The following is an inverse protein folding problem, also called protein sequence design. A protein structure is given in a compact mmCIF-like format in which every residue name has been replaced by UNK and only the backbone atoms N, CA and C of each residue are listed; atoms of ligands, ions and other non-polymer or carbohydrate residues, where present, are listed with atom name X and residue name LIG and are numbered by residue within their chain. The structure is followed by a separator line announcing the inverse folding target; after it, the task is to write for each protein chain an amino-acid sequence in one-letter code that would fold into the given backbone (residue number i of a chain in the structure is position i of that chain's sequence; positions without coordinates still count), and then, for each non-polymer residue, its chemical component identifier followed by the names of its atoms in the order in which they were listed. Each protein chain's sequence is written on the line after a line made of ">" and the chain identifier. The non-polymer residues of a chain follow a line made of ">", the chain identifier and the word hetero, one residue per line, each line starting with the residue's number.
data_IF_968018232799
#
_entry.id   IF_968018232799
#
_cell.length_a   1.000
_cell.length_b   1.000
_cell.length_c   1.000
_cell.angle_alpha   90.00
_cell.angle_beta   90.00
_cell.angle_gamma   90.00
#
_symmetry.space_group_name_H-M   'P 1'
#
loop_
_entity.id
_entity.type
_entity.pdbx_description
1 polymer ?
#
# COMPACT_ATOMS: atom_id res chain seq x y z
N UNK A 1 9.79 11.08 -3.02
CA UNK A 1 11.14 12.05 -2.81
C UNK A 1 11.31 13.09 -3.31
N UNK A 2 10.87 13.60 -4.25
CA UNK A 2 11.05 15.13 -4.78
C UNK A 2 10.49 15.95 -3.88
N UNK A 3 9.32 16.31 -3.77
CA UNK A 3 8.48 17.07 -2.83
C UNK A 3 8.77 17.41 -1.22
N UNK A 4 9.67 15.66 -0.73
CA UNK A 4 10.26 15.92 0.62
C UNK A 4 11.54 16.39 0.78
N UNK A 5 12.37 15.87 -0.14
CA UNK A 5 14.08 16.37 -0.35
C UNK A 5 14.54 14.89 0.62
N UNK A 6 13.52 13.81 0.86
CA UNK A 6 14.54 12.64 1.19
C UNK A 6 14.82 11.85 -0.03
N UNK A 7 15.55 11.11 0.53
CA UNK A 7 16.32 9.97 -0.37
C UNK A 7 15.62 8.85 -0.92
N UNK A 8 14.81 8.43 0.26
CA UNK A 8 14.28 6.97 0.40
C UNK A 8 13.09 7.14 0.52
N UNK A 9 11.83 6.80 0.08
CA UNK A 9 10.16 6.49 0.32
C UNK A 9 10.04 4.75 0.60
N UNK A 10 9.64 4.97 1.63
CA UNK A 10 8.86 3.17 1.17
C UNK A 10 7.48 3.23 1.97
N UNK A 11 6.77 1.97 1.20
CA UNK A 11 5.73 1.53 2.08
C UNK A 11 5.70 0.45 2.78
N UNK A 12 5.86 -0.13 3.90
CA UNK A 12 5.53 -1.31 4.52
C UNK A 12 3.76 -1.69 4.37
N UNK A 13 3.49 -2.83 4.37
CA UNK A 13 2.37 -3.31 4.27
C UNK A 13 2.15 -4.74 5.28
N UNK A 14 1.43 -4.77 5.92
CA UNK A 14 1.31 -6.04 7.11
C UNK A 14 1.09 -7.32 6.07
N UNK A 15 0.71 -8.64 6.56
CA UNK A 15 0.30 -9.00 5.74
C UNK A 15 -1.31 -9.69 6.99
N UNK A 16 -2.04 -10.27 6.17
CA UNK A 16 -3.56 -10.37 6.98
C UNK A 16 -2.68 -11.36 8.24
N UNK A 17 -2.47 -12.16 8.47
CA UNK A 17 -2.33 -12.95 10.08
C UNK A 17 -1.35 -11.76 10.51
N UNK A 18 -1.09 -10.73 10.52
CA UNK A 18 0.10 -9.95 11.41
C UNK A 18 1.48 -10.18 11.58
N UNK A 19 2.01 -11.06 11.04
CA UNK A 19 3.19 -11.95 11.66
C UNK A 19 4.36 -11.37 10.27
N UNK A 20 3.70 -10.61 9.64
CA UNK A 20 4.57 -10.56 8.49
C UNK A 20 4.64 -9.11 7.64
N UNK A 21 5.53 -8.30 7.09
CA UNK A 21 5.07 -7.07 6.33
C UNK A 21 5.72 -7.31 5.15
N UNK A 22 5.81 -6.51 3.86
CA UNK A 22 6.04 -6.82 2.84
C UNK A 22 6.44 -4.47 2.62
N UNK A 23 7.57 -4.55 1.97
CA UNK A 23 8.45 -3.66 1.52
C UNK A 23 8.10 -2.87 0.02
N UNK A 24 7.70 -2.12 -0.47
CA UNK A 24 7.55 -1.46 -1.89
C UNK A 24 8.51 0.35 -1.38
N UNK A 25 9.03 0.26 -2.26
CA UNK A 25 10.40 1.33 -1.95
C UNK A 25 10.28 2.35 -3.01
N UNK A 26 11.12 3.47 -3.09
CA UNK A 26 11.14 4.31 -4.36
C UNK A 26 12.92 4.83 -3.77
N UNK A 27 14.14 4.96 -4.41
CA UNK A 27 14.21 4.08 -5.80
C UNK A 27 13.98 2.29 -5.66
N UNK A 28 13.39 1.48 -6.18
CA UNK A 28 12.89 0.49 -5.92
C UNK A 28 14.97 -0.53 -6.14
N UNK A 29 14.81 -0.58 -4.63
CA UNK A 29 16.18 -1.64 -4.37
C UNK A 29 15.92 -2.72 -3.28
N UNK A 30 15.19 -2.88 -2.64
CA UNK A 30 14.39 -3.87 -2.10
C UNK A 30 13.92 -5.16 -2.58
N UNK A 31 14.15 -5.45 -4.11
CA UNK A 31 13.22 -6.44 -4.61
C UNK A 31 14.51 -7.85 -4.10
N UNK A 32 14.34 -8.84 -4.20
CA UNK A 32 15.18 -9.82 -3.72
C UNK A 32 15.11 -10.28 -5.64
N UNK A 33 16.43 -10.99 -5.87
CA UNK A 33 16.97 -11.17 -6.80
C UNK A 33 16.17 -11.95 -7.96
N UNK A 34 15.19 -12.37 -7.67
CA UNK A 34 14.27 -13.07 -8.07
C UNK A 34 12.87 -11.67 -8.65
N UNK A 35 12.76 -10.36 -8.17
CA UNK A 35 11.86 -9.63 -8.30
C UNK A 35 10.40 -9.88 -7.70
N UNK A 36 11.20 -10.76 -6.21
CA UNK A 36 9.49 -10.99 -5.85
C UNK A 36 9.62 -9.91 -4.79
N UNK A 37 8.23 -9.24 -4.09
CA UNK A 37 8.54 -8.39 -2.73
C UNK A 37 9.33 -9.24 -1.28
N UNK A 38 10.07 -8.00 -0.95
CA UNK A 38 10.63 -8.72 -0.08
C UNK A 38 9.92 -8.37 1.37
N UNK A 39 9.65 -10.04 1.61
CA UNK A 39 8.95 -10.33 3.14
C UNK A 39 10.01 -10.21 4.27
N UNK A 40 9.50 -9.36 5.54
CA UNK A 40 9.56 -9.58 6.61
C UNK A 40 8.84 -9.59 7.83
N UNK A 41 9.89 -10.34 8.66
CA UNK A 41 9.10 -10.19 9.98
C UNK A 41 8.49 -9.23 10.87
N UNK A 42 7.22 -9.01 10.95
CA UNK A 42 7.00 -7.57 12.37
C UNK A 42 8.22 -7.77 13.48
N UNK A 43 8.72 -6.52 13.53
CA UNK A 43 9.38 -6.53 14.93
C UNK A 43 10.96 -6.26 14.12
N UNK A 44 11.27 -6.98 12.74
CA UNK A 44 12.63 -6.06 11.99
C UNK A 44 12.61 -4.55 11.62
N UNK A 45 13.51 -3.82 12.40
CA UNK A 45 13.68 -2.96 12.24
C UNK A 45 12.73 -1.95 12.53
N UNK A 46 12.87 -0.51 12.49
CA UNK A 46 11.96 0.86 12.99
C UNK A 46 10.79 0.58 11.91
N UNK A 47 10.27 0.23 11.27
CA UNK A 47 8.96 0.02 10.61
C UNK A 47 8.47 -1.53 11.20
N UNK A 48 8.85 -2.36 11.52
CA UNK A 48 8.26 -3.41 12.34
C UNK A 48 8.27 -3.13 13.76
N UNK A 49 8.76 -2.18 14.43
CA UNK A 49 8.88 -1.57 16.13
C UNK A 49 7.06 -0.68 15.33
N UNK A 50 7.30 -0.02 14.40
CA UNK A 50 6.00 1.09 14.46
C UNK A 50 4.66 0.39 14.31
N UNK A 51 5.06 -0.72 13.37
CA UNK A 51 3.84 -1.67 13.42
C UNK A 51 3.22 -2.27 14.88
N UNK A 52 4.13 -2.88 15.74
CA UNK A 52 4.20 -3.29 16.83
C UNK A 52 3.35 -2.36 17.94
N UNK A 53 3.85 -1.31 17.84
CA UNK A 53 3.46 -0.10 19.40
C UNK A 53 2.69 1.05 18.43
N UNK A 54 2.28 1.18 17.59
CA UNK A 54 1.41 1.84 16.63
C UNK A 54 1.71 3.41 16.84
N UNK A 55 2.96 3.77 17.07
CA UNK A 55 3.75 4.87 16.90
C UNK A 55 4.41 5.41 16.20
N UNK A 56 4.73 6.52 15.71
CA UNK A 56 5.29 7.20 14.71
C UNK A 56 6.90 7.83 15.80
N UNK A 57 7.44 7.10 14.50
CA UNK A 57 9.13 7.16 14.70
C UNK A 57 10.03 8.54 13.90
N UNK A 58 10.38 9.42 14.31
CA UNK A 58 11.00 10.86 13.90
C UNK A 58 12.17 10.58 14.39
N UNK A 59 12.98 10.84 13.83
CA UNK A 59 14.46 11.22 13.93
C UNK A 59 15.69 11.79 12.90
N UNK A 60 16.08 13.16 13.29
CA UNK A 60 16.46 14.50 12.52
C UNK A 60 18.23 13.42 12.29
N UNK A 61 18.78 12.62 13.01
CA UNK A 61 19.98 12.43 12.70
C UNK A 61 20.88 13.29 13.94
N UNK A 62 21.70 12.73 14.85
CA UNK A 62 23.09 13.55 15.17
C UNK A 62 24.16 13.21 14.42
N UNK A 63 25.17 14.27 14.07
CA UNK A 63 26.37 13.44 13.65
C UNK A 63 27.17 12.42 14.90
N UNK A 64 27.78 11.72 13.92
CA UNK A 64 28.37 10.26 15.04
C UNK A 64 27.72 9.57 15.08
N UNK A 65 26.32 9.76 15.16
CA UNK A 65 25.23 8.68 15.93
C UNK A 65 25.17 7.44 14.78
N UNK A 66 24.74 6.18 15.63
CA UNK A 66 24.65 5.25 14.65
C UNK A 66 23.84 5.08 13.73
N UNK A 67 23.78 4.64 12.57
CA UNK A 67 22.69 4.44 11.47
C UNK A 67 21.84 3.56 11.81
N UNK A 68 20.42 4.41 11.23
CA UNK A 68 19.40 3.29 11.62
C UNK A 68 18.76 2.25 11.09
N UNK A 69 18.40 1.29 11.43
CA UNK A 69 18.22 0.15 10.80
C UNK A 69 16.62 -0.01 10.39
N UNK A 70 16.24 0.61 9.52
CA UNK A 70 14.89 1.21 9.45
C UNK A 70 13.93 -0.23 8.77
N UNK A 71 14.43 -0.97 7.76
CA UNK A 71 14.16 -2.49 7.87
C UNK A 71 14.60 -3.87 8.87
N UNK A 72 15.48 -3.52 9.23
CA UNK A 72 16.70 -4.54 9.71
C UNK A 72 17.71 -4.75 9.35
N UNK A 73 18.49 -5.32 9.45
CA UNK A 73 20.13 -5.81 8.81
C UNK A 73 19.73 -6.14 6.99
N UNK A 74 19.55 -5.04 6.30
CA UNK A 74 19.86 -6.09 4.85
C UNK A 74 20.59 -5.99 3.99
N UNK A 75 21.00 -6.38 2.87
CA UNK A 75 22.16 -6.66 2.49
C UNK A 75 21.66 -5.45 0.99
N UNK A 76 22.62 -4.33 0.93
CA UNK A 76 22.74 -3.36 0.09
C UNK A 76 21.90 -2.13 0.15
N UNK A 77 21.43 -1.95 1.39
CA UNK A 77 20.75 -0.71 2.11
C UNK A 77 21.67 -0.01 2.64
N UNK A 78 21.13 1.25 2.13
CA UNK A 78 22.07 1.99 3.17
C UNK A 78 21.73 2.55 4.30
N UNK A 79 22.95 2.69 5.27
CA UNK A 79 22.69 3.27 6.56
C UNK A 79 22.40 4.77 6.52
N UNK A 80 21.14 4.79 7.06
CA UNK A 80 20.31 6.39 7.17
C UNK A 80 20.57 7.19 8.33
N UNK A 81 20.37 7.90 8.57
CA UNK A 81 20.65 9.10 9.47
C UNK A 81 19.27 9.71 10.18
N UNK A 82 18.32 10.56 8.54
CA UNK A 82 17.62 10.82 9.09
C UNK A 82 16.32 10.02 8.62
N UNK A 83 15.28 9.89 9.73
CA UNK A 83 14.26 9.26 8.84
C UNK A 83 12.63 9.86 9.69
N UNK A 84 11.58 9.63 8.96
CA UNK A 84 10.00 9.44 9.33
C UNK A 84 9.61 8.15 9.04
N UNK A 85 8.74 7.56 10.20
CA UNK A 85 7.70 6.35 10.08
C UNK A 85 6.79 6.70 10.71
N UNK A 86 6.02 6.97 9.99
CA UNK A 86 4.58 7.08 10.33
C UNK A 86 3.46 5.59 10.49
N UNK A 87 2.28 5.35 11.21
CA UNK A 87 1.80 4.26 10.97
C UNK A 87 0.44 4.40 10.13
N UNK A 88 0.35 3.85 9.18
CA UNK A 88 -1.20 3.91 8.33
C UNK A 88 -1.97 3.33 9.07
N UNK A 89 -3.20 3.96 9.49
CA UNK A 89 -4.12 2.84 10.47
C UNK A 89 -5.50 3.18 9.38
N UNK A 90 -5.54 1.46 9.66
CA UNK A 90 -7.05 1.16 8.93
C UNK A 90 -8.09 0.75 10.08
N UNK A 91 -8.93 1.01 10.76
CA UNK A 91 -9.93 0.66 11.50
C UNK A 91 -9.66 0.63 12.80
N UNK A 92 -8.42 1.56 12.94
CA UNK A 92 -8.13 1.57 14.38
C UNK A 92 -6.80 0.73 14.78
N UNK A 93 -6.07 -0.27 13.70
CA UNK A 93 -5.16 -0.89 13.31
C UNK A 93 -4.34 -0.43 12.45
N UNK A 94 -3.00 -0.42 12.52
CA UNK A 94 -1.99 -0.15 11.69
C UNK A 94 -1.79 -1.09 10.62
N UNK A 95 -1.85 -1.02 9.60
CA UNK A 95 -2.22 -1.87 8.38
C UNK A 95 -0.87 -1.69 7.28
N UNK A 96 -0.17 -0.46 7.69
CA UNK A 96 0.62 0.31 6.92
C UNK A 96 1.92 1.12 7.49
N UNK A 97 3.14 0.89 6.79
CA UNK A 97 4.10 1.88 8.00
C UNK A 97 4.22 3.13 6.59
N UNK A 98 4.12 4.00 6.04
CA UNK A 98 5.12 5.11 5.52
C UNK A 98 6.09 5.69 6.08
N UNK A 99 6.98 5.17 5.44
CA UNK A 99 8.96 5.38 5.56
C UNK A 99 9.25 6.46 4.68
N UNK A 100 9.94 7.75 5.07
CA UNK A 100 10.93 8.30 4.43
C UNK A 100 11.79 8.24 5.45
N UNK A 101 13.20 8.07 4.37
CA UNK A 101 14.70 8.59 4.84
C UNK A 101 15.65 9.02 4.35
N UNK A 102 16.38 9.44 4.95
CA UNK A 102 17.67 10.42 4.39
C UNK A 102 18.99 9.81 4.67
N UNK A 103 19.83 10.17 3.82
CA UNK A 103 21.58 9.13 4.56
C UNK A 103 22.69 10.09 5.27
N UNK A 104 22.14 11.29 5.00
CA UNK A 104 22.46 12.43 6.15
C UNK A 104 21.34 13.15 7.03
N UNK A 105 22.28 13.47 7.74
CA UNK A 105 21.64 14.32 9.55
C UNK A 105 20.35 15.23 8.65
N UNK A 106 19.08 15.71 9.04
CA UNK A 106 18.11 16.35 8.51
C UNK A 106 17.20 17.10 9.26
N UNK A 107 16.96 18.45 9.43
CA UNK A 107 16.14 18.99 9.98
C UNK A 107 14.69 18.63 9.83
N UNK A 108 14.23 18.26 10.62
CA UNK A 108 12.29 17.92 9.78
C UNK A 108 11.56 18.99 10.79
N UNK A 109 11.16 19.78 9.74
CA UNK A 109 10.26 20.97 10.32
C UNK A 109 8.63 20.73 10.84
N UNK A 110 8.06 21.45 11.20
CA UNK A 110 6.78 21.17 11.34
C UNK A 110 5.90 21.10 9.87
N UNK A 111 6.30 21.78 9.18
CA UNK A 111 5.29 21.74 7.54
C UNK A 111 6.04 20.64 7.10
N UNK A 112 7.35 19.83 7.01
CA UNK A 112 7.26 18.28 6.64
C UNK A 112 6.49 17.84 7.27
N UNK A 113 6.57 17.58 8.79
CA UNK A 113 5.55 16.79 9.64
C UNK A 113 4.18 17.01 9.17
N UNK A 114 4.13 17.86 9.39
CA UNK A 114 2.17 18.23 8.88
C UNK A 114 1.91 17.62 7.29
N UNK A 115 2.48 18.08 6.40
CA UNK A 115 2.63 17.45 5.04
C UNK A 115 2.48 15.85 4.94
N UNK A 116 3.66 15.17 5.34
CA UNK A 116 3.44 13.60 5.70
C UNK A 116 2.49 12.92 6.17
N UNK A 117 2.76 13.76 7.74
CA UNK A 117 0.83 13.11 8.63
C UNK A 117 -0.22 13.35 7.10
N UNK A 118 -0.47 14.57 6.54
CA UNK A 118 -1.63 14.68 6.05
C UNK A 118 -1.41 13.57 5.02
N UNK A 119 -0.15 13.12 4.12
CA UNK A 119 -0.54 12.18 2.58
C UNK A 119 -0.61 11.18 3.77
N UNK A 120 -0.21 10.24 4.91
CA UNK A 120 -0.73 9.23 5.40
C UNK A 120 -2.22 8.93 5.94
N UNK A 121 -2.70 10.42 6.27
CA UNK A 121 -4.23 10.04 6.57
C UNK A 121 -5.11 9.83 5.09
N UNK A 122 -4.46 10.66 3.96
CA UNK A 122 -5.18 10.32 2.49
C UNK A 122 -4.89 8.44 2.11
N UNK A 123 -3.62 8.72 2.49
CA UNK A 123 -3.25 6.83 1.91
C UNK A 123 -4.07 6.26 2.74
N UNK A 124 -4.37 6.43 4.23
CA UNK A 124 -5.05 5.59 5.04
C UNK A 124 -6.61 5.94 4.25
N UNK A 125 -7.64 6.67 4.20
CA UNK A 125 -8.81 6.72 3.66
C UNK A 125 -8.63 5.83 2.05
N UNK A 126 -7.62 6.17 1.26
CA UNK A 126 -7.69 5.34 -0.16
C UNK A 126 -7.60 3.79 0.22
N UNK A 127 -6.82 3.31 1.19
CA UNK A 127 -6.73 1.58 1.44
C UNK A 127 -8.17 1.46 2.02
N UNK A 128 -8.75 2.14 2.85
CA UNK A 128 -9.89 1.98 3.36
C UNK A 128 -11.25 1.45 2.53
N UNK A 129 -10.96 2.75 1.46
CA UNK A 129 -11.77 2.54 0.37
C UNK A 129 -11.48 1.51 -0.78
N UNK A 130 -10.72 0.90 -0.99
CA UNK A 130 -10.02 0.01 -1.57
C UNK A 130 -10.23 -1.35 -1.13
N UNK A 131 -10.28 -1.69 0.58
CA UNK A 131 -10.42 -2.63 1.05
C UNK A 131 -11.89 -2.98 1.18
N UNK A 132 -13.00 -1.28 1.17
CA UNK A 132 -14.37 -2.23 1.32
C UNK A 132 -14.88 -2.51 0.13
N UNK A 133 -14.35 -1.88 -0.87
CA UNK A 133 -14.90 -2.03 -2.30
C UNK A 133 -14.59 -3.76 -2.58
N UNK A 134 -13.26 -4.09 -2.44
CA UNK A 134 -12.84 -5.49 -2.26
C UNK A 134 -13.87 -6.20 -2.03
N UNK A 135 -13.96 -6.38 -0.56
CA UNK A 135 -15.16 -7.09 0.53
C UNK A 135 -16.66 -6.63 -0.05
N UNK A 136 -17.28 -5.45 -0.77
CA UNK A 136 -18.40 -5.65 -1.08
C UNK A 136 -18.50 -6.20 -2.36
N UNK A 137 -17.47 -6.63 -3.41
CA UNK A 137 -17.20 -7.37 -4.35
C UNK A 137 -17.55 -9.25 -3.79
N UNK A 138 -16.41 -9.06 -3.04
CA UNK A 138 -16.95 -10.54 -2.31
C UNK A 138 -18.22 -10.89 -1.69
N UNK A 139 -19.05 -10.14 -1.33
CA UNK A 139 -20.34 -10.28 -0.38
C UNK A 139 -21.67 -10.59 -2.08
N UNK A 140 -20.93 -9.62 -2.46
CA UNK A 140 -22.34 -9.86 -4.25
C UNK A 140 -21.93 -11.23 -4.55
N UNK A 141 -23.38 -11.95 -4.78
CA UNK A 141 -23.05 -12.96 -5.34
C UNK A 141 -23.20 -12.33 -7.03
N UNK A 142 -22.12 -13.76 -7.33
CA UNK A 142 -21.99 -13.85 -8.44
C UNK A 142 -23.22 -14.21 -9.26
N UNK A 143 -23.66 -13.12 -9.43
CA UNK A 143 -25.08 -13.57 -10.70
C UNK A 143 -24.49 -14.01 -11.72
N UNK A 144 -24.79 -15.52 -12.01
CA UNK A 144 -24.75 -15.99 -12.90
C UNK A 144 -25.04 -14.81 -14.28
N UNK A 145 -24.06 -14.33 -15.25
CA UNK A 145 -24.45 -13.89 -16.50
C UNK A 145 -24.98 -15.02 -17.37
N UNK A 146 -25.67 -15.64 -17.55
CA UNK A 146 -26.56 -16.26 -18.48
C UNK A 146 -26.23 -15.24 -19.75
N UNK A 147 -25.17 -15.72 -19.93
CA UNK A 147 -24.78 -15.21 -21.52
C UNK A 147 -26.21 -15.80 -22.15
N UNK A 148 -26.89 -14.72 -22.58
CA UNK A 148 -28.18 -15.54 -23.75
C UNK A 148 -27.18 -14.45 -24.60
N UNK A 149 -26.60 -15.92 -25.48
CA UNK A 149 -26.32 -15.53 -26.84
C UNK A 149 -27.04 -14.75 -27.62
N UNK A 150 -25.93 -13.97 -28.74
CA UNK A 150 -27.07 -13.57 -29.44
C UNK A 150 -28.44 -14.40 -30.32
N UNK A 151 -29.67 -14.04 -29.82
CA UNK A 151 -30.73 -15.01 -30.19
C UNK A 151 -30.65 -15.29 -32.15
N UNK A 152 -30.27 -16.38 -32.58
CA UNK A 152 -30.42 -16.27 -33.90
C UNK A 152 -31.36 -16.34 -34.46
N UNK A 153 -31.46 -15.25 -34.83
CA UNK A 153 -32.27 -15.18 -36.20
C UNK A 153 -32.61 -16.60 -36.67
N UNK A 154 -34.07 -17.01 -36.52
CA UNK A 154 -34.24 -17.90 -37.26
C UNK A 154 -35.81 -17.21 -38.31
N UNK A 155 -35.36 -17.54 -39.54
CA UNK A 155 -36.28 -17.00 -40.66
C UNK A 155 -37.65 -18.32 -40.88
N UNK A 156 -37.63 -18.82 -40.33
CA UNK A 156 -38.90 -20.01 -40.10
C UNK A 156 -40.02 -19.11 -39.13
N UNK A 157 -39.79 -18.58 -38.37
CA UNK A 157 -40.66 -17.68 -37.44
C UNK A 157 -41.42 -16.23 -37.90
N UNK A 158 -41.22 -16.45 -39.24
CA UNK A 158 -41.78 -15.32 -39.44
C UNK A 158 -43.42 -15.29 -39.37
N UNK A 159 -44.15 -14.06 -38.66
CA UNK A 159 -45.16 -14.25 -38.60
C UNK A 159 -45.77 -13.91 -40.02
N UNK A 160 -47.41 -15.03 -40.27
CA UNK A 160 -47.96 -14.78 -41.65
C UNK A 160 -48.89 -13.63 -41.38
N UNK A 161 -48.97 -13.10 -42.30
CA UNK A 161 -49.73 -11.69 -42.55
C UNK A 161 -51.09 -12.10 -42.54
N UNK A 162 -52.05 -11.00 -41.98
CA UNK A 162 -53.42 -11.78 -42.26
C UNK A 162 -53.96 -11.48 -43.78
N UNK A 163 -54.99 -12.72 -43.98
CA UNK A 163 -55.26 -12.66 -45.03
C UNK A 163 -56.78 -11.91 -45.19
N UNK A 164 -56.69 -11.12 -45.78
CA UNK A 164 -58.09 -9.90 -46.40
C UNK A 164 -58.91 -11.20 -47.04
N UNK A 165 -60.15 -11.01 -46.54
CA UNK A 165 -61.23 -11.76 -47.01
C UNK A 165 -61.96 -10.80 -47.40
N UNK A 166 -62.75 -11.14 -48.58
CA UNK A 166 -63.03 -10.32 -49.68
C UNK A 166 -65.12 -9.92 -48.87
#
# INVERSE_FOLDING_TARGET
>A
VDATGFDYCAFASVDVPGESYCVECEPARLVLENGEPMVLPVGSGIAGWVFSNDQPVINEGLEGAPSTMLFGKLPGMPDFQAIICLPVQINKSTRGVLCLAHTSTRSIDESLRSFVRQAVDHLALFLENLYLRVRLRSLLPQGTVHSQGPRRYDPDTAPVPPVKNP
#
